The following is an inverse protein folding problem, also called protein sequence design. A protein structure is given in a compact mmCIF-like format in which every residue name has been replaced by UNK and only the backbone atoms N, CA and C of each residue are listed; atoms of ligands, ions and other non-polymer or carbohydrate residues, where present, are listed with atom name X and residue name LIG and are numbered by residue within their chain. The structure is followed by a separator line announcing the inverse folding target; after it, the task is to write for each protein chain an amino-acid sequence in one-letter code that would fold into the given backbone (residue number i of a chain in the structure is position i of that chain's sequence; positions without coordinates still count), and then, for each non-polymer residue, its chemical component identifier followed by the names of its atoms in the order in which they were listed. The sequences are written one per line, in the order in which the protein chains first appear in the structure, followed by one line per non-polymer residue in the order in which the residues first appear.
data_IF_277241530906
#
_entry.id   IF_277241530906
#
_cell.length_a   1.000
_cell.length_b   1.000
_cell.length_c   1.000
_cell.angle_alpha   90.00
_cell.angle_beta   90.00
_cell.angle_gamma   90.00
#
_symmetry.space_group_name_H-M   'P 1'
#
loop_
_entity.id
_entity.type
_entity.pdbx_description
1 polymer ?
#
# COMPACT_ATOMS: atom_id res chain seq x y z
N UNK A 1 66.13 -7.52 5.08
CA UNK A 1 64.92 -7.08 6.21
C UNK A 1 63.51 -6.85 4.96
N UNK A 2 62.72 -8.05 5.40
CA UNK A 2 61.66 -7.71 4.51
C UNK A 2 60.66 -7.14 4.97
N UNK A 3 59.64 -5.97 4.57
CA UNK A 3 58.60 -5.68 5.20
C UNK A 3 57.40 -6.13 4.87
N UNK A 4 57.05 -6.59 5.67
CA UNK A 4 55.14 -7.25 5.11
C UNK A 4 54.26 -6.40 5.36
N UNK A 5 53.47 -5.80 4.09
CA UNK A 5 52.25 -4.82 4.41
C UNK A 5 51.22 -5.79 4.61
N UNK A 6 50.47 -5.88 5.62
CA UNK A 6 49.41 -6.00 6.06
C UNK A 6 48.56 -5.33 5.61
N UNK A 7 47.93 -5.73 4.78
CA UNK A 7 46.63 -4.95 4.16
C UNK A 7 45.45 -5.67 5.29
N UNK A 8 45.24 -4.34 5.62
CA UNK A 8 44.07 -4.07 6.88
C UNK A 8 42.80 -3.89 5.95
N UNK A 9 42.07 -5.27 5.59
CA UNK A 9 40.56 -4.97 4.51
C UNK A 9 39.26 -4.37 5.54
N UNK A 10 39.25 -3.40 5.75
CA UNK A 10 38.18 -2.48 6.28
C UNK A 10 36.83 -2.63 5.92
N UNK A 11 36.26 -3.93 6.33
CA UNK A 11 34.82 -4.10 5.77
C UNK A 11 33.91 -3.26 6.51
N UNK A 12 33.83 -2.04 5.22
CA UNK A 12 32.65 -1.07 5.74
C UNK A 12 31.60 -1.96 6.20
N UNK A 13 30.54 -2.44 7.20
CA UNK A 13 29.21 -2.20 7.03
C UNK A 13 28.65 -1.16 6.68
N UNK A 14 28.27 -0.86 5.37
CA UNK A 14 26.99 0.08 5.08
C UNK A 14 26.29 -0.80 5.63
N UNK A 15 25.29 0.19 6.59
CA UNK A 15 23.89 -0.16 7.19
C UNK A 15 22.97 -0.15 5.77
N UNK A 16 22.18 -1.98 6.06
CA UNK A 16 21.22 -2.01 4.85
C UNK A 16 20.60 -1.11 4.98
N UNK A 17 20.44 -0.27 3.92
CA UNK A 17 19.23 1.30 4.12
C UNK A 17 18.04 0.09 4.61
N UNK A 18 17.25 0.82 5.31
CA UNK A 18 16.01 0.54 6.00
C UNK A 18 14.71 0.61 5.56
N UNK A 19 14.59 -0.41 4.80
CA UNK A 19 13.34 -0.01 3.86
C UNK A 19 12.23 0.81 4.42
N UNK A 20 11.70 1.41 3.42
CA UNK A 20 10.61 2.47 3.59
C UNK A 20 9.58 1.85 4.13
N UNK A 21 9.11 2.05 5.42
CA UNK A 21 8.03 1.96 6.07
C UNK A 21 7.01 3.06 6.73
N UNK A 22 5.49 2.40 5.76
CA UNK A 22 4.47 3.73 5.95
C UNK A 22 3.18 3.03 6.91
N UNK A 23 3.10 3.91 7.77
CA UNK A 23 2.11 3.58 8.59
C UNK A 23 0.95 4.74 8.06
N UNK A 24 -0.17 3.40 8.50
CA UNK A 24 -1.10 3.95 7.73
C UNK A 24 -2.65 3.93 9.69
N UNK A 25 -3.45 4.89 9.80
CA UNK A 25 -3.76 5.47 11.07
C UNK A 25 -4.97 5.22 10.16
N UNK A 26 -6.14 4.90 11.86
CA UNK A 26 -7.33 4.96 11.72
C UNK A 26 -8.06 6.52 11.43
N UNK A 27 -9.17 6.93 10.50
CA UNK A 27 -9.31 8.35 10.47
C UNK A 27 -8.49 9.38 10.45
N UNK A 28 -8.39 10.54 11.53
CA UNK A 28 -7.49 11.72 11.32
C UNK A 28 -6.45 11.06 12.17
N UNK A 29 -6.15 10.39 13.16
CA UNK A 29 -5.19 9.74 13.74
C UNK A 29 -3.65 9.88 14.03
N UNK A 30 -2.89 9.71 14.25
CA UNK A 30 -1.53 9.93 14.15
C UNK A 30 -1.06 9.03 15.66
N UNK A 31 -1.65 8.48 16.30
CA UNK A 31 -1.43 7.53 17.60
C UNK A 31 -1.08 5.98 17.40
N UNK A 32 0.02 5.79 18.23
CA UNK A 32 0.49 4.53 17.84
C UNK A 32 -0.56 3.44 18.00
N UNK A 33 -1.14 3.82 18.66
CA UNK A 33 -2.28 2.75 18.96
C UNK A 33 -3.91 1.98 17.66
N UNK A 34 -3.66 3.57 17.38
CA UNK A 34 -4.64 3.37 16.09
C UNK A 34 -4.01 3.62 14.61
N UNK A 35 -2.97 2.23 14.87
CA UNK A 35 -2.35 2.10 13.33
C UNK A 35 -2.87 0.80 12.58
N UNK A 36 -3.50 0.90 11.57
CA UNK A 36 -4.66 0.16 11.12
C UNK A 36 -3.51 -1.22 10.61
N UNK A 37 -2.89 -0.22 9.32
CA UNK A 37 -1.63 -0.90 9.00
C UNK A 37 -0.30 -0.23 8.76
N UNK A 38 0.73 -1.47 8.49
CA UNK A 38 2.15 -0.86 7.87
C UNK A 38 2.14 -1.43 7.23
N UNK A 39 2.79 -0.55 5.60
CA UNK A 39 3.69 -1.26 4.46
C UNK A 39 4.81 -1.14 4.80
N UNK A 40 5.46 -2.06 4.13
CA UNK A 40 7.08 -2.15 4.09
C UNK A 40 7.29 -3.15 3.01
N UNK A 41 8.31 -2.86 2.81
CA UNK A 41 8.85 -4.11 1.21
C UNK A 41 7.90 -4.70 0.55
N UNK A 42 7.08 -3.94 -0.06
CA UNK A 42 5.85 -4.45 -0.75
C UNK A 42 4.87 -5.48 -0.06
N UNK A 43 4.64 -5.08 1.00
CA UNK A 43 3.82 -5.67 2.26
C UNK A 43 3.40 -5.19 3.09
N UNK A 44 2.07 -5.48 3.64
CA UNK A 44 1.04 -4.78 4.14
C UNK A 44 0.62 -5.76 5.26
N UNK A 45 1.36 -5.02 6.64
CA UNK A 45 1.25 -5.53 8.19
C UNK A 45 -0.38 -5.31 8.26
N UNK A 46 -0.81 -6.35 9.05
CA UNK A 46 -1.39 -5.68 10.26
C UNK A 46 -1.14 -4.85 11.38
N UNK A 47 -1.85 -3.76 11.84
CA UNK A 47 -1.18 -2.98 12.68
C UNK A 47 0.34 -2.62 12.51
N UNK A 48 1.49 -2.92 13.60
CA UNK A 48 2.67 -2.40 13.62
C UNK A 48 2.88 -4.14 13.49
N UNK A 49 2.53 -5.17 13.24
CA UNK A 49 3.69 -6.21 13.42
C UNK A 49 4.03 -6.13 12.83
N UNK A 50 5.25 -6.77 12.67
CA UNK A 50 6.32 -7.16 11.64
C UNK A 50 6.91 -9.02 11.40
N UNK A 51 5.65 -9.51 12.16
CA UNK A 51 5.32 -11.24 11.50
C UNK A 51 4.87 -11.52 9.98
N UNK A 52 5.53 -12.73 9.65
CA UNK A 52 5.05 -13.06 8.41
C UNK A 52 3.85 -13.90 8.50
N UNK A 53 3.37 -14.17 9.62
CA UNK A 53 1.64 -14.79 9.84
C UNK A 53 0.71 -13.37 9.54
N UNK A 54 1.11 -12.03 10.51
CA UNK A 54 0.42 -11.03 10.13
C UNK A 54 0.36 -10.12 8.47
N UNK A 55 0.79 -10.86 7.41
CA UNK A 55 1.02 -10.01 6.55
C UNK A 55 -0.31 -10.21 5.74
N UNK A 56 -1.64 -9.36 5.50
CA UNK A 56 -2.70 -9.11 4.88
C UNK A 56 -2.31 -9.27 3.49
N UNK A 57 -1.14 -8.66 2.71
CA UNK A 57 -1.29 -8.95 1.39
C UNK A 57 0.11 -8.37 1.08
N UNK A 58 0.50 -9.39 -0.11
CA UNK A 58 1.85 -9.03 -0.59
C UNK A 58 2.06 -8.44 -2.40
N UNK A 59 2.38 -7.19 -2.38
CA UNK A 59 2.47 -6.53 -3.69
C UNK A 59 4.00 -7.05 -4.49
N UNK A 60 3.75 -7.42 -5.67
CA UNK A 60 4.48 -7.86 -6.90
C UNK A 60 4.76 -6.77 -8.11
N UNK A 61 5.06 -6.34 -8.45
CA UNK A 61 4.69 -5.02 -9.48
C UNK A 61 3.28 -4.58 -9.42
N UNK A 62 2.58 -5.14 -10.10
CA UNK A 62 1.26 -4.55 -10.43
C UNK A 62 -0.25 -5.36 -9.85
N UNK A 63 0.94 -6.24 -9.27
CA UNK A 63 -0.66 -7.62 -8.73
C UNK A 63 -0.17 -7.76 -7.45
N UNK A 64 -1.62 -7.35 -6.43
CA UNK A 64 -1.82 -7.72 -5.25
C UNK A 64 -2.22 -9.20 -4.83
N UNK A 65 -1.45 -10.06 -3.70
CA UNK A 65 -1.70 -11.56 -3.70
C UNK A 65 -2.11 -11.23 -2.09
N UNK A 66 -2.89 -12.27 -1.65
CA UNK A 66 -3.38 -12.40 -0.24
C UNK A 66 -2.46 -13.07 0.52
N UNK A 67 -1.95 -12.48 1.66
CA UNK A 67 -0.97 -13.12 2.37
C UNK A 67 0.17 -12.74 1.89
N UNK A 68 1.16 -13.21 2.75
CA UNK A 68 2.45 -14.09 2.36
C UNK A 68 2.90 -14.78 0.81
N UNK A 69 1.91 -14.08 -0.51
CA UNK A 69 2.32 -15.01 -1.29
C UNK A 69 2.11 -14.59 -2.43
N UNK A 70 3.05 -15.06 -3.62
CA UNK A 70 3.08 -14.49 -4.87
C UNK A 70 2.42 -15.75 -5.80
N UNK A 71 2.29 -16.43 -5.17
CA UNK A 71 1.15 -17.79 -6.13
C UNK A 71 0.08 -17.14 -6.62
N UNK A 72 -0.15 -17.00 -8.55
CA UNK A 72 -1.05 -16.99 -9.32
C UNK A 72 -2.15 -17.05 -8.16
N UNK A 73 -2.66 -18.40 -7.80
CA UNK A 73 -4.15 -18.83 -7.10
C UNK A 73 -4.40 -17.82 -5.84
N UNK A 74 -3.40 -16.95 -4.94
CA UNK A 74 -3.60 -16.03 -4.44
C UNK A 74 -3.71 -14.45 -4.96
N UNK A 75 -3.51 -14.57 -5.81
CA UNK A 75 -3.98 -13.23 -6.57
C UNK A 75 -5.36 -12.42 -6.14
N UNK A 76 -5.46 -11.26 -5.44
CA UNK A 76 -6.87 -10.56 -5.48
C UNK A 76 -7.00 -9.53 -6.53
N UNK A 77 -6.05 -8.61 -6.87
CA UNK A 77 -6.33 -7.48 -7.71
C UNK A 77 -4.94 -7.49 -8.48
N UNK A 78 -5.47 -7.11 -9.71
CA UNK A 78 -4.12 -7.15 -10.91
C UNK A 78 -4.70 -5.39 -11.02
N UNK A 79 -3.58 -4.44 -11.63
CA UNK A 79 -3.53 -3.73 -12.01
C UNK A 79 -2.87 -3.10 -13.53
N UNK A 80 -3.46 -1.93 -13.91
CA UNK A 80 -2.80 -1.48 -15.20
C UNK A 80 -3.32 0.05 -15.16
N UNK A 81 -2.03 0.58 -15.34
CA UNK A 81 -1.88 1.86 -15.31
C UNK A 81 -2.37 2.40 -13.73
N UNK A 82 -3.86 3.16 -13.89
CA UNK A 82 -4.86 3.81 -12.79
C UNK A 82 -5.74 2.89 -12.89
N UNK A 83 -6.01 1.78 -13.69
CA UNK A 83 -7.15 0.98 -13.33
C UNK A 83 -6.90 -0.43 -12.56
N UNK A 84 -7.87 -0.72 -11.46
CA UNK A 84 -8.03 -2.24 -10.95
C UNK A 84 -8.31 -2.53 -11.12
N UNK A 85 -8.49 -4.15 -11.41
CA UNK A 85 -9.44 -4.99 -11.43
C UNK A 85 -9.29 -6.71 -10.68
N UNK A 86 -10.69 -6.99 -10.55
CA UNK A 86 -10.40 -8.33 -9.77
C UNK A 86 -9.67 -9.14 -9.84
N UNK A 87 -9.20 -10.13 -9.02
CA UNK A 87 -8.34 -11.12 -9.65
C UNK A 87 -7.53 -10.59 -10.69
N UNK A 88 -7.30 -11.94 -11.52
CA UNK A 88 -6.36 -11.81 -12.92
C UNK A 88 -6.64 -11.42 -13.75
N UNK A 89 -8.22 -10.82 -13.97
CA UNK A 89 -8.61 -10.82 -14.87
C UNK A 89 -8.47 -9.22 -15.37
N UNK A 90 -8.35 -8.78 -16.79
CA UNK A 90 -7.60 -7.53 -17.07
C UNK A 90 -9.26 -6.72 -18.27
N UNK A 91 -10.57 -7.84 -18.11
CA UNK A 91 -11.36 -7.53 -18.69
C UNK A 91 -12.21 -6.23 -18.09
N UNK A 92 -13.01 -5.40 -19.50
CA UNK A 92 -13.49 -4.14 -18.64
C UNK A 92 -14.42 -4.50 -17.79
N UNK A 93 -15.54 -5.87 -17.63
CA UNK A 93 -16.48 -5.94 -16.92
C UNK A 93 -16.25 -6.02 -15.45
N UNK A 94 -14.43 -6.20 -15.06
CA UNK A 94 -13.82 -6.71 -13.99
C UNK A 94 -13.50 -5.55 -13.00
N UNK A 95 -13.31 -4.36 -13.96
CA UNK A 95 -12.64 -3.29 -13.77
C UNK A 95 -13.74 -2.83 -12.10
N UNK A 96 -12.72 -3.23 -10.80
CA UNK A 96 -13.49 -2.37 -9.18
C UNK A 96 -13.09 -1.01 -9.21
N UNK A 97 -12.42 -0.37 -9.67
CA UNK A 97 -11.45 1.23 -9.45
C UNK A 97 -10.73 1.51 -10.33
N UNK A 98 -10.55 2.93 -10.88
CA UNK A 98 -9.72 3.75 -11.81
C UNK A 98 -9.53 5.05 -10.97
N UNK A 99 -8.48 5.16 -10.81
CA UNK A 99 -7.85 6.54 -10.25
C UNK A 99 -7.47 7.51 -11.37
N UNK A 100 -8.29 8.99 -11.00
CA UNK A 100 -7.72 10.16 -11.65
C UNK A 100 -7.30 10.88 -10.68
N UNK A 101 -7.05 12.01 -10.94
CA UNK A 101 -6.00 12.96 -9.97
C UNK A 101 -6.48 13.25 -8.61
N UNK A 102 -6.41 12.30 -8.17
CA UNK A 102 -6.16 11.83 -6.49
C UNK A 102 -7.67 11.35 -5.97
N UNK A 103 -8.69 11.08 -6.86
CA UNK A 103 -10.00 10.28 -6.57
C UNK A 103 -9.87 9.05 -7.32
N UNK A 104 -10.28 8.33 -6.14
CA UNK A 104 -10.41 7.11 -6.56
C UNK A 104 -12.33 6.74 -6.94
N UNK A 105 -12.27 6.70 -8.31
CA UNK A 105 -13.99 6.07 -8.73
C UNK A 105 -14.14 4.53 -9.16
N UNK A 106 -15.66 4.31 -8.65
CA UNK A 106 -15.99 2.98 -8.58
C UNK A 106 -16.20 2.65 -9.84
N UNK A 107 -15.19 1.46 -10.43
CA UNK A 107 -15.08 0.75 -12.02
C UNK A 107 -14.70 1.60 -12.85
N UNK A 108 -15.18 2.39 -14.10
CA UNK A 108 -14.60 2.98 -15.34
C UNK A 108 -15.19 4.62 -15.21
N UNK A 109 -16.06 4.64 -14.35
CA UNK A 109 -17.09 6.22 -14.24
C UNK A 109 -15.67 7.11 -14.16
N UNK A 110 -16.62 8.04 -14.65
CA UNK A 110 -15.58 9.65 -14.58
C UNK A 110 -16.70 10.50 -14.01
N UNK A 111 -18.03 9.90 -13.59
CA UNK A 111 -18.84 10.84 -12.90
C UNK A 111 -18.72 11.17 -11.19
N UNK A 112 -18.48 12.58 -11.08
CA UNK A 112 -18.19 13.10 -9.75
C UNK A 112 -18.99 12.09 -8.22
N UNK A 113 -20.13 11.37 -9.29
CA UNK A 113 -21.32 10.63 -8.07
C UNK A 113 -20.70 9.50 -7.40
N UNK A 114 -19.47 9.46 -8.91
CA UNK A 114 -19.24 7.84 -8.48
C UNK A 114 -17.87 7.59 -7.94
N UNK A 115 -17.13 8.97 -7.36
CA UNK A 115 -15.75 9.26 -6.83
C UNK A 115 -16.02 8.25 -5.63
N UNK A 116 -15.75 7.13 -4.47
CA UNK A 116 -15.60 6.11 -3.21
C UNK A 116 -14.37 6.68 -2.26
N UNK A 117 -13.41 7.67 -2.77
CA UNK A 117 -12.34 8.24 -2.10
C UNK A 117 -11.78 9.57 -2.62
N UNK A 118 -11.25 9.98 -1.91
CA UNK A 118 -10.58 11.29 -2.56
C UNK A 118 -9.05 11.07 -1.16
N UNK A 119 -7.95 11.37 -2.39
CA UNK A 119 -6.51 11.13 -1.47
C UNK A 119 -6.13 13.08 -1.42
N UNK A 120 -5.76 13.63 -0.55
CA UNK A 120 -5.55 14.70 -0.32
C UNK A 120 -4.63 15.27 1.09
N UNK A 121 -3.64 15.63 0.46
CA UNK A 121 -2.54 15.67 1.64
C UNK A 121 -1.96 14.70 3.06
N UNK A 122 -2.33 13.32 2.33
CA UNK A 122 -1.73 11.81 3.02
C UNK A 122 -2.96 11.64 3.81
N UNK A 123 -4.16 12.44 3.80
CA UNK A 123 -5.68 11.92 4.09
C UNK A 123 -6.24 11.59 3.03
N UNK A 124 -6.98 9.98 3.23
CA UNK A 124 -8.13 9.80 2.45
C UNK A 124 -9.28 9.72 3.09
N UNK A 125 -10.25 10.73 2.51
CA UNK A 125 -11.90 11.25 2.60
C UNK A 125 -12.87 10.17 2.23
N UNK A 126 -13.85 10.02 2.29
CA UNK A 126 -14.86 9.50 2.17
C UNK A 126 -15.77 10.37 1.22
N UNK A 127 -15.69 9.64 -0.23
CA UNK A 127 -15.97 9.67 -1.47
C UNK A 127 -15.04 11.68 -1.76
N UNK A 128 -16.04 12.70 -2.26
CA UNK A 128 -15.82 14.10 -2.31
C UNK A 128 -15.59 14.82 -1.18
N UNK A 129 -15.81 13.91 0.49
CA UNK A 129 -15.96 15.57 1.56
C UNK A 129 -14.86 15.95 1.27
N UNK A 130 -14.96 17.02 1.92
CA UNK A 130 -13.80 17.99 2.78
C UNK A 130 -13.40 17.90 4.27
N UNK A 131 -14.38 17.35 4.80
CA UNK A 131 -14.57 17.42 6.40
C UNK A 131 -14.01 16.08 6.94
N UNK A 132 -13.27 16.89 8.00
CA UNK A 132 -12.33 15.73 8.64
C UNK A 132 -12.88 14.46 9.41
N UNK A 133 -14.22 14.33 9.63
CA UNK A 133 -15.13 13.67 9.94
C UNK A 133 -15.08 12.26 9.02
N UNK A 134 -14.86 12.88 7.95
CA UNK A 134 -15.02 11.55 6.59
C UNK A 134 -13.23 11.24 6.48
N UNK A 135 -12.29 11.45 7.04
CA UNK A 135 -11.05 11.03 6.88
C UNK A 135 -11.50 9.24 7.12
N UNK A 136 -11.05 8.41 6.56
CA UNK A 136 -11.05 7.21 6.54
C UNK A 136 -10.00 6.58 7.15
N UNK A 137 -8.79 6.99 6.19
CA UNK A 137 -7.68 6.58 7.36
C UNK A 137 -6.55 7.72 6.82
N UNK A 138 -5.25 8.36 7.67
CA UNK A 138 -4.62 8.52 7.08
C UNK A 138 -2.65 8.21 6.81
N UNK A 139 -2.25 8.41 5.85
CA UNK A 139 -1.13 7.95 5.35
C UNK A 139 0.04 8.88 5.84
N UNK A 140 1.16 7.93 7.10
CA UNK A 140 2.16 8.75 7.47
C UNK A 140 3.42 8.15 6.33
N UNK A 141 3.86 9.13 5.20
CA UNK A 141 4.65 8.70 4.55
C UNK A 141 4.15 8.58 2.74
N UNK A 142 4.60 8.01 2.28
CA UNK A 142 4.30 8.30 0.50
C UNK A 142 4.09 6.70 0.01
N UNK A 143 3.10 6.72 -0.67
CA UNK A 143 2.61 4.93 -0.98
C UNK A 143 2.81 4.91 -2.75
N UNK A 144 3.23 3.78 -3.29
CA UNK A 144 3.36 3.99 -4.92
C UNK A 144 1.73 3.46 -4.88
N UNK A 145 0.76 3.49 -6.28
CA UNK A 145 0.04 3.96 -6.34
C UNK A 145 -1.00 1.80 -6.22
N UNK A 146 0.40 0.70 -6.45
CA UNK A 146 -0.46 -0.59 -6.05
C UNK A 146 -0.19 -0.40 -4.62
N UNK A 147 0.61 0.26 -3.88
CA UNK A 147 0.62 0.11 -2.14
C UNK A 147 -0.32 0.99 -1.70
N UNK A 148 -0.96 1.86 -2.16
CA UNK A 148 -2.16 2.57 -2.04
C UNK A 148 -3.40 1.78 -2.16
N UNK A 149 -3.60 1.18 -3.73
CA UNK A 149 -4.60 -0.06 -3.71
C UNK A 149 -4.40 -0.77 -2.65
N UNK A 150 -3.49 -1.38 -2.39
CA UNK A 150 -3.18 -2.70 -1.10
C UNK A 150 -3.77 -2.15 0.11
N UNK A 151 -3.62 -0.77 0.70
CA UNK A 151 -4.27 -0.39 1.85
C UNK A 151 -5.64 0.19 1.83
N UNK A 152 -6.15 0.36 0.73
CA UNK A 152 -7.32 0.64 0.48
C UNK A 152 -8.27 -0.58 0.27
N UNK A 153 -7.70 -1.54 -0.37
CA UNK A 153 -8.19 -3.32 -0.04
C UNK A 153 -8.57 -3.75 1.12
N UNK A 154 -7.25 -3.47 2.27
CA UNK A 154 -6.98 -4.21 3.44
C UNK A 154 -8.13 -3.51 4.37
N UNK A 155 -8.17 -2.17 4.40
CA UNK A 155 -8.94 -1.34 4.84
C UNK A 155 -10.49 -1.48 4.67
N UNK A 156 -10.84 -1.77 3.52
CA UNK A 156 -12.53 -2.27 3.14
C UNK A 156 -12.97 -3.06 3.10
N UNK A 157 -12.16 -4.32 3.21
CA UNK A 157 -12.28 -5.86 2.77
C UNK A 157 -11.91 -6.82 3.68
N UNK A 158 -10.32 -6.14 4.38
CA UNK A 158 -10.04 -7.26 5.24
C UNK A 158 -10.56 -6.60 6.74
N UNK A 159 -10.42 -5.66 6.82
CA UNK A 159 -10.79 -5.13 8.54
C UNK A 159 -12.21 -4.88 9.20
#
# INVERSE_FOLDING_TARGET
MRILLALLSLFLFLPAAAGKEVRVYKGDSHFLDDVICTVRDGKVYKGRSSFLSDILLSIDENVIYRGNSTFMSATVLTIEDKTVYEGRSTFLSDILWTMQDGSLYKGRSSFHSDIVATLRDGHVYRGTSPYFSDIIFTIDGSLTFPEFIAVWYAVNYIY
#
